data_IF_057054634275
#
_entry.id   IF_057054634275
#
_cell.length_a   1.000
_cell.length_b   1.000
_cell.length_c   1.000
_cell.angle_alpha   90.00
_cell.angle_beta   90.00
_cell.angle_gamma   90.00
#
_symmetry.space_group_name_H-M   'P 1'
#
loop_
_entity.id
_entity.type
_entity.pdbx_description
1 polymer ?
#
# COMPACT_ATOMS: atom_id res chain seq x y z
N UNK A 1 11.07 -8.67 9.52
CA UNK A 1 11.16 -7.47 10.58
C UNK A 1 12.66 -7.67 11.63
N UNK A 2 13.67 -6.53 11.75
CA UNK A 2 14.71 -6.22 12.32
C UNK A 2 14.46 -6.04 13.02
N UNK A 3 15.66 -5.65 13.69
CA UNK A 3 16.44 -5.09 15.07
C UNK A 3 15.91 -3.39 15.32
N UNK A 4 16.75 -3.15 13.96
CA UNK A 4 16.45 -1.56 13.60
C UNK A 4 15.05 -1.70 13.37
N UNK A 5 14.02 -1.85 12.59
CA UNK A 5 12.85 -1.35 12.45
C UNK A 5 12.38 -1.37 13.59
N UNK A 6 12.59 -2.78 14.81
CA UNK A 6 11.82 -2.39 16.10
C UNK A 6 12.19 -1.15 16.29
N UNK A 7 13.63 -0.71 16.88
CA UNK A 7 14.47 0.42 17.35
C UNK A 7 13.72 1.63 16.65
N UNK A 8 13.77 1.69 15.65
CA UNK A 8 13.19 3.18 14.31
C UNK A 8 11.48 3.25 14.93
N UNK A 9 10.68 2.43 15.29
CA UNK A 9 9.32 2.59 15.77
C UNK A 9 9.76 2.69 17.50
N UNK A 10 10.04 2.13 18.11
CA UNK A 10 10.31 2.90 19.65
C UNK A 10 10.63 4.88 19.71
N UNK A 11 11.29 5.21 18.62
CA UNK A 11 12.34 6.37 18.91
C UNK A 11 11.03 7.06 18.30
N UNK A 12 10.11 7.10 17.59
CA UNK A 12 9.63 7.68 17.28
C UNK A 12 8.18 8.08 18.08
N UNK A 13 7.76 6.77 18.55
CA UNK A 13 7.04 6.77 19.96
C UNK A 13 7.79 7.69 20.96
N UNK A 14 8.55 7.36 21.81
CA UNK A 14 9.56 7.99 22.44
C UNK A 14 9.85 9.91 22.09
N UNK A 15 9.56 10.15 20.81
CA UNK A 15 9.98 11.48 20.60
C UNK A 15 8.45 12.10 20.26
N UNK A 16 7.66 10.94 20.47
CA UNK A 16 6.16 11.54 20.17
C UNK A 16 5.82 11.97 18.50
N UNK A 17 6.66 11.56 17.71
CA UNK A 17 6.61 11.76 16.41
C UNK A 17 5.53 11.16 15.41
N UNK A 18 4.40 12.36 15.90
CA UNK A 18 3.40 12.55 14.40
C UNK A 18 3.81 12.16 12.59
N UNK A 19 4.84 12.30 12.34
CA UNK A 19 5.07 11.93 10.73
C UNK A 19 5.57 10.38 10.67
N UNK A 20 6.09 9.64 11.74
CA UNK A 20 6.86 8.43 11.98
C UNK A 20 7.81 8.25 10.65
N UNK A 21 8.80 6.93 10.52
CA UNK A 21 9.43 6.61 9.15
C UNK A 21 8.59 5.66 8.51
N UNK A 22 7.39 5.31 9.05
CA UNK A 22 6.50 4.72 8.20
C UNK A 22 4.95 4.80 8.20
N UNK A 23 4.75 5.94 7.34
CA UNK A 23 2.93 6.48 7.54
C UNK A 23 2.21 5.43 7.22
N UNK A 24 0.99 5.64 7.30
CA UNK A 24 -0.28 5.18 6.78
C UNK A 24 -0.75 4.93 5.82
N UNK A 25 0.06 6.12 5.12
CA UNK A 25 -0.05 6.17 3.75
C UNK A 25 0.92 5.45 2.34
N UNK A 26 1.93 5.21 2.85
CA UNK A 26 2.74 4.07 2.48
C UNK A 26 2.08 2.73 2.72
N UNK A 27 1.51 1.74 3.78
CA UNK A 27 1.15 0.90 3.87
C UNK A 27 -0.42 1.18 2.53
N UNK A 28 -1.36 1.68 2.61
CA UNK A 28 -1.59 2.10 1.66
C UNK A 28 -1.54 2.17 0.42
N UNK A 29 -0.69 2.55 -0.06
CA UNK A 29 -0.18 2.43 -1.21
C UNK A 29 0.42 0.98 -1.72
N UNK A 30 0.74 1.18 -0.32
CA UNK A 30 1.51 -0.92 -0.81
C UNK A 30 0.30 -2.02 -1.37
N UNK A 31 -0.70 -1.56 -0.02
CA UNK A 31 -2.18 -2.55 -0.79
C UNK A 31 -2.72 -2.49 -1.49
N UNK A 32 -2.51 -0.82 -2.10
CA UNK A 32 -3.42 -1.26 -3.84
C UNK A 32 -2.40 -1.71 -4.61
N UNK A 33 -1.02 -1.34 -4.62
CA UNK A 33 0.13 -2.19 -5.54
C UNK A 33 -0.13 -3.57 -5.44
N UNK A 34 -0.38 -4.50 -4.62
CA UNK A 34 -0.26 -5.62 -4.48
C UNK A 34 -2.39 -6.12 -4.72
N UNK A 35 -2.92 -5.21 -4.66
CA UNK A 35 -4.44 -6.10 -5.18
C UNK A 35 -3.86 -5.44 -6.68
N UNK A 36 -3.92 -4.66 -7.38
CA UNK A 36 -2.88 -4.35 -8.67
C UNK A 36 -2.07 -5.90 -9.38
N UNK A 37 -1.24 -6.15 -8.66
CA UNK A 37 -0.51 -7.07 -9.02
C UNK A 37 -1.47 -8.74 -9.53
N UNK A 38 -1.92 -8.88 -8.33
CA UNK A 38 -3.03 -9.41 -8.08
C UNK A 38 -4.28 -9.58 -9.42
N UNK A 39 -4.83 -8.99 -9.57
CA UNK A 39 -5.43 -8.07 -10.69
C UNK A 39 -4.96 -8.20 -12.12
N UNK A 40 -3.78 -8.08 -12.13
CA UNK A 40 -2.82 -8.36 -13.79
C UNK A 40 -2.45 -10.07 -13.87
N UNK A 41 -2.44 -10.86 -12.26
CA UNK A 41 -2.11 -11.95 -12.07
C UNK A 41 -3.37 -12.98 -12.56
N UNK A 42 -4.28 -12.63 -12.22
CA UNK A 42 -6.21 -13.07 -12.43
C UNK A 42 -6.39 -13.32 -13.62
N UNK A 43 -6.30 -11.68 -13.83
CA UNK A 43 -7.22 -11.57 -15.67
C UNK A 43 -5.66 -11.62 -16.61
N UNK A 44 -4.73 -11.73 -16.50
CA UNK A 44 -4.21 -11.46 -17.93
C UNK A 44 -3.94 -10.35 -18.45
N UNK A 45 -4.33 -9.06 -17.51
CA UNK A 45 -4.74 -7.72 -18.09
C UNK A 45 -3.78 -7.16 -17.38
N UNK A 46 -3.49 -5.32 -18.04
CA UNK A 46 -2.92 -4.62 -17.24
C UNK A 46 -3.76 -4.26 -16.09
N UNK A 47 -3.72 -3.85 -14.89
CA UNK A 47 -4.16 -3.00 -14.11
C UNK A 47 -3.87 -1.91 -13.73
N UNK A 48 -4.60 -1.31 -13.48
CA UNK A 48 -4.72 0.57 -12.87
C UNK A 48 -5.51 0.65 -12.03
N UNK A 49 -4.67 1.85 -11.02
CA UNK A 49 -5.55 2.36 -9.98
C UNK A 49 -6.30 3.83 -9.81
N UNK A 50 -7.47 3.37 -9.87
CA UNK A 50 -8.33 5.02 -9.83
C UNK A 50 -8.41 5.17 -8.73
N UNK A 51 -7.69 6.68 -9.12
CA UNK A 51 -7.92 7.34 -7.66
C UNK A 51 -8.99 8.02 -7.30
N UNK A 52 -9.92 8.45 -8.41
CA UNK A 52 -10.77 9.54 -7.92
C UNK A 52 -11.76 8.05 -7.05
N UNK A 53 -12.29 6.94 -8.07
CA UNK A 53 -13.38 6.02 -7.21
C UNK A 53 -12.79 5.06 -6.50
N UNK A 54 -11.44 5.23 -5.77
CA UNK A 54 -9.96 4.46 -5.11
C UNK A 54 -10.36 2.73 -5.44
N UNK A 55 -10.32 2.75 -7.24
CA UNK A 55 -10.80 0.94 -7.33
C UNK A 55 -9.64 0.62 -8.22
N UNK A 56 -9.16 -0.64 -8.14
CA UNK A 56 -8.31 -1.23 -9.39
C UNK A 56 -9.19 -1.69 -10.37
N UNK A 57 -8.64 -1.27 -11.54
CA UNK A 57 -9.39 -2.17 -12.78
C UNK A 57 -8.71 -2.96 -13.34
N UNK A 58 -8.99 -3.66 -14.21
CA UNK A 58 -8.25 -4.35 -15.27
C UNK A 58 -9.00 -5.04 -16.21
N UNK A 59 -8.60 -4.38 -17.09
CA UNK A 59 -9.40 -5.41 -18.70
C UNK A 59 -11.17 -4.07 -18.76
N UNK A 60 -10.89 -3.13 -18.19
CA UNK A 60 -11.84 -2.13 -18.01
C UNK A 60 -13.10 -1.97 -17.47
N UNK A 61 -12.34 -3.14 -16.21
CA UNK A 61 -13.91 -3.41 -15.13
C UNK A 61 -13.15 -3.38 -13.85
N UNK A 62 -13.77 -2.86 -12.96
CA UNK A 62 -13.54 -3.35 -11.28
C UNK A 62 -13.18 -4.64 -11.08
N UNK A 63 -11.98 -4.84 -10.31
CA UNK A 63 -11.30 -5.96 -10.00
C UNK A 63 -11.78 -6.73 -8.35
N UNK A 64 -12.22 -7.21 -8.18
CA UNK A 64 -13.23 -7.31 -7.28
C UNK A 64 -12.55 -8.73 -6.44
#
# INVERSE_FOLDING_TARGET
MTNEHMRNWTECVRAKNIQTNAPVEAGYHHSITDIMVSAALCTGQRAIFDKEAKKVIAGGKEFT
#
